data_IF_154665997209
#
_entry.id   IF_154665997209
#
_cell.length_a   1.000
_cell.length_b   1.000
_cell.length_c   1.000
_cell.angle_alpha   90.00
_cell.angle_beta   90.00
_cell.angle_gamma   90.00
#
_symmetry.space_group_name_H-M   'P 1'
#
loop_
_entity.id
_entity.type
_entity.pdbx_description
1 polymer ?
#
# COMPACT_ATOMS: atom_id res chain seq x y z
N UNK A 1 31.30 11.38 13.98
CA UNK A 1 30.71 11.83 12.51
C UNK A 1 30.50 10.58 11.70
N UNK A 2 31.33 9.46 11.43
CA UNK A 2 31.29 8.18 10.17
C UNK A 2 30.18 7.00 11.19
N UNK A 3 29.46 7.34 11.85
CA UNK A 3 27.97 6.18 11.85
C UNK A 3 27.10 6.91 11.37
N UNK A 4 27.07 8.19 10.67
CA UNK A 4 25.53 8.80 9.97
C UNK A 4 26.06 8.00 8.44
N UNK A 5 27.22 8.10 7.84
CA UNK A 5 27.64 7.28 6.66
C UNK A 5 26.97 5.97 6.17
N UNK A 6 27.21 5.08 7.47
CA UNK A 6 26.94 3.49 7.31
C UNK A 6 25.19 3.55 7.01
N UNK A 7 24.45 4.48 7.25
CA UNK A 7 22.83 4.95 7.54
C UNK A 7 22.55 4.92 5.82
N UNK A 8 23.40 6.20 5.34
CA UNK A 8 23.38 6.82 3.62
C UNK A 8 23.83 6.00 2.99
N UNK A 9 24.48 4.86 2.82
CA UNK A 9 24.70 4.03 2.11
C UNK A 9 23.46 3.02 2.11
N UNK A 10 23.05 2.25 2.81
CA UNK A 10 22.03 1.90 2.72
C UNK A 10 20.31 1.83 2.17
N UNK A 11 20.25 3.56 2.39
CA UNK A 11 19.12 4.06 1.88
C UNK A 11 19.38 4.53 0.45
N UNK A 12 20.11 3.31 -0.22
CA UNK A 12 19.77 3.30 -1.85
C UNK A 12 18.41 3.09 -2.03
N UNK A 13 17.81 3.69 -2.26
CA UNK A 13 16.26 4.06 -2.74
C UNK A 13 15.09 2.56 -2.08
N UNK A 14 15.33 2.32 -1.16
CA UNK A 14 14.05 1.32 -0.83
C UNK A 14 12.90 1.88 -1.24
N UNK A 15 12.42 1.63 -2.51
CA UNK A 15 10.65 1.80 -2.73
C UNK A 15 9.93 1.80 -1.97
N UNK A 16 9.36 3.15 -1.44
CA UNK A 16 8.18 3.31 -1.02
C UNK A 16 7.07 2.12 -1.46
N UNK A 17 5.98 1.58 0.07
CA UNK A 17 5.49 0.17 -0.37
C UNK A 17 4.27 0.17 1.04
N UNK A 18 3.09 -0.38 0.53
CA UNK A 18 2.36 -0.57 1.95
C UNK A 18 1.95 -2.03 1.46
N UNK A 19 1.35 -2.37 2.66
CA UNK A 19 0.66 -3.94 2.22
C UNK A 19 -1.06 -3.74 2.30
N UNK A 20 -1.49 -4.17 1.62
CA UNK A 20 -2.83 -4.99 1.05
C UNK A 20 -3.72 -5.27 2.63
N UNK A 21 -4.77 -5.13 2.74
CA UNK A 21 -5.44 -5.23 3.64
C UNK A 21 -6.52 -6.26 3.56
N UNK A 22 -7.47 -5.68 2.70
CA UNK A 22 -8.41 -6.62 2.23
C UNK A 22 -8.64 -6.06 0.81
N UNK A 23 -9.42 -7.57 -0.13
CA UNK A 23 -9.79 -7.26 -1.60
C UNK A 23 -11.48 -7.06 -1.31
N UNK A 24 -12.38 -6.37 -1.89
CA UNK A 24 -13.35 -6.52 -1.84
C UNK A 24 -13.85 -5.79 -3.18
N UNK A 25 -14.84 -6.46 -4.17
CA UNK A 25 -15.85 -6.58 -5.33
C UNK A 25 -14.79 -5.35 -6.25
N UNK A 26 -13.46 -6.35 -6.46
CA UNK A 26 -12.51 -5.63 -7.19
C UNK A 26 -11.67 -4.49 -6.95
N UNK A 27 -11.95 -3.88 -5.63
CA UNK A 27 -11.33 -2.87 -4.67
C UNK A 27 -10.05 -3.56 -4.09
N UNK A 28 -8.86 -2.78 -4.11
CA UNK A 28 -7.92 -3.45 -3.20
C UNK A 28 -7.97 -2.32 -2.10
N UNK A 29 -7.67 -2.79 -1.06
CA UNK A 29 -7.66 -1.71 0.22
C UNK A 29 -6.42 -2.41 1.05
N UNK A 30 -5.37 -0.76 0.85
CA UNK A 30 -4.30 -0.80 1.41
C UNK A 30 -3.83 0.35 2.72
N UNK A 31 -2.81 0.00 3.65
CA UNK A 31 -2.65 0.43 4.79
C UNK A 31 -2.03 1.94 4.87
N UNK A 32 -2.09 2.51 3.55
CA UNK A 32 -1.83 3.83 3.34
C UNK A 32 -2.36 5.03 2.65
N UNK A 33 -2.31 5.64 2.79
CA UNK A 33 -3.69 6.91 2.13
C UNK A 33 -2.87 8.19 2.18
N UNK A 34 -3.39 9.44 2.10
CA UNK A 34 -3.26 10.67 2.30
C UNK A 34 -2.09 10.84 2.89
N UNK A 35 -2.12 10.53 4.33
CA UNK A 35 -1.22 10.60 5.30
C UNK A 35 -0.15 10.27 5.31
N UNK A 36 -0.14 8.91 4.05
CA UNK A 36 1.27 8.34 3.78
C UNK A 36 2.04 8.84 2.93
N UNK A 37 1.51 9.93 2.34
CA UNK A 37 1.80 10.63 0.63
C UNK A 37 1.23 10.06 -0.73
N UNK A 38 -0.48 9.55 -0.53
CA UNK A 38 -0.57 8.08 -1.40
C UNK A 38 -1.37 9.50 -1.92
N UNK A 39 -1.41 9.58 -3.27
CA UNK A 39 -2.51 10.31 -4.06
C UNK A 39 -3.09 9.41 -5.57
N UNK A 40 -4.40 10.24 -5.52
CA UNK A 40 -5.34 9.85 -6.57
C UNK A 40 -4.12 9.93 -7.97
N UNK A 41 -4.15 8.73 -8.47
CA UNK A 41 -3.63 8.63 -9.77
C UNK A 41 -2.33 7.69 -9.71
N UNK A 42 -1.77 7.53 -8.28
CA UNK A 42 -0.43 6.76 -8.26
C UNK A 42 -0.58 5.05 -8.51
N UNK A 43 0.30 4.42 -9.05
CA UNK A 43 0.25 3.35 -9.67
C UNK A 43 1.35 2.41 -8.82
N UNK A 44 0.28 1.49 -8.32
CA UNK A 44 1.48 0.48 -7.15
C UNK A 44 1.68 -1.24 -7.86
N UNK A 45 2.37 -1.48 -8.09
CA UNK A 45 2.78 -2.96 -7.98
C UNK A 45 2.59 -3.60 -7.22
N UNK A 46 1.48 -4.88 -7.61
CA UNK A 46 1.45 -5.51 -6.46
C UNK A 46 2.26 -7.20 -6.86
N UNK A 47 2.91 -7.30 -5.47
CA UNK A 47 3.25 -8.68 -5.53
C UNK A 47 2.62 -9.39 -4.28
N UNK A 48 2.81 -10.49 -4.57
CA UNK A 48 2.48 -11.88 -3.89
C UNK A 48 3.20 -12.41 -3.06
N UNK A 49 3.38 -12.42 -2.07
CA UNK A 49 4.13 -13.12 -0.65
C UNK A 49 4.24 -14.64 -1.10
N UNK A 50 5.20 -15.04 -1.50
CA UNK A 50 5.23 -17.01 -2.38
C UNK A 50 6.11 -17.45 -0.83
N UNK A 51 6.61 -18.52 -0.69
CA UNK A 51 7.69 -19.17 0.10
C UNK A 51 8.39 -18.59 0.99
N UNK A 52 8.41 -18.53 2.05
CA UNK A 52 9.20 -18.30 2.62
C UNK A 52 10.20 -18.84 2.82
N UNK A 53 11.58 -18.45 2.64
CA UNK A 53 12.86 -18.38 2.76
C UNK A 53 13.95 -18.44 4.07
N UNK A 54 13.73 -20.02 4.74
CA UNK A 54 14.20 -19.91 6.08
C UNK A 54 15.55 -20.33 5.88
N UNK A 55 16.49 -20.12 6.74
CA UNK A 55 18.34 -20.58 6.44
C UNK A 55 18.10 -21.45 7.32
N UNK A 56 18.79 -22.95 6.76
CA UNK A 56 18.51 -24.42 7.15
C UNK A 56 18.86 -24.68 8.07
N UNK A 57 20.46 -23.62 8.29
CA UNK A 57 21.33 -23.94 9.37
C UNK A 57 20.98 -22.93 11.29
N UNK A 58 20.28 -21.98 10.61
CA UNK A 58 19.56 -20.98 11.93
C UNK A 58 18.56 -20.85 12.51
N UNK A 59 17.66 -21.10 11.40
CA UNK A 59 16.35 -21.46 11.49
C UNK A 59 15.25 -19.76 11.05
N UNK A 60 16.51 -18.59 10.80
CA UNK A 60 16.26 -17.26 10.76
C UNK A 60 15.64 -17.11 9.19
N UNK A 61 14.19 -16.62 8.71
CA UNK A 61 13.37 -15.74 8.12
C UNK A 61 14.50 -15.14 7.68
N UNK A 62 14.54 -15.04 6.09
CA UNK A 62 14.99 -14.22 5.53
C UNK A 62 14.22 -13.35 4.39
N UNK A 63 13.06 -13.31 4.85
CA UNK A 63 11.90 -13.00 3.88
C UNK A 63 11.35 -14.06 2.78
N UNK A 64 10.44 -13.45 1.77
CA UNK A 64 9.87 -14.63 0.85
C UNK A 64 10.23 -14.33 -0.25
N UNK A 65 9.78 -15.54 -1.36
CA UNK A 65 9.73 -14.82 -2.67
C UNK A 65 8.91 -14.48 -3.22
N UNK A 66 8.85 -13.61 -3.15
CA UNK A 66 7.67 -12.30 -3.85
C UNK A 66 7.69 -12.29 -5.08
N UNK A 67 6.33 -12.51 -5.80
CA UNK A 67 5.62 -12.72 -7.47
C UNK A 67 5.12 -11.41 -7.71
N UNK A 68 5.89 -10.93 -8.76
CA UNK A 68 4.59 -10.01 -9.33
C UNK A 68 3.22 -9.73 -10.03
N UNK A 69 2.74 -9.63 -9.20
CA UNK A 69 0.76 -10.49 -9.78
C UNK A 69 0.22 -9.47 -10.56
N UNK A 70 0.07 -8.13 -10.54
CA UNK A 70 -0.28 -6.93 -11.07
C UNK A 70 -0.18 -5.50 -10.97
N UNK A 71 -1.22 -4.96 -10.87
CA UNK A 71 -0.77 -2.96 -10.87
C UNK A 71 -2.20 -2.67 -10.91
N UNK A 72 -2.35 -1.83 -9.85
CA UNK A 72 -3.50 -1.15 -9.45
C UNK A 72 -3.45 0.45 -9.21
N UNK A 73 -4.54 1.06 -10.22
CA UNK A 73 -4.21 2.39 -9.91
C UNK A 73 -5.37 3.28 -8.37
N UNK A 74 -4.21 4.18 -7.58
CA UNK A 74 -5.20 4.44 -6.32
C UNK A 74 -6.55 5.47 -7.03
N UNK A 75 -7.72 5.27 -6.94
CA UNK A 75 -8.54 5.95 -7.10
C UNK A 75 -9.52 6.81 -5.67
N UNK A 76 -9.03 6.25 -4.39
CA UNK A 76 -9.47 7.24 -3.29
C UNK A 76 -8.22 6.64 -2.23
N UNK A 77 -7.34 8.09 -2.03
CA UNK A 77 -6.78 7.81 -0.82
C UNK A 77 -6.86 8.64 0.43
N UNK A 78 -8.15 8.40 0.87
CA UNK A 78 -8.69 8.70 2.14
C UNK A 78 -9.10 7.14 2.70
N UNK A 79 -8.29 7.30 3.47
CA UNK A 79 -8.25 5.79 4.81
C UNK A 79 -9.03 6.03 5.69
N UNK A 80 -10.62 5.32 5.33
CA UNK A 80 -11.13 5.33 6.26
C UNK A 80 -11.97 5.50 7.60
N UNK A 81 -10.36 6.48 8.12
CA UNK A 81 -10.85 6.47 9.23
C UNK A 81 -11.36 7.77 9.58
N UNK A 82 -12.15 8.20 8.57
CA UNK A 82 -12.88 9.92 9.03
C UNK A 82 -14.30 9.13 9.45
N UNK A 83 -15.25 9.48 10.57
CA UNK A 83 -16.38 9.44 10.69
C UNK A 83 -17.09 10.14 9.83
N UNK A 84 -16.90 10.51 8.50
CA UNK A 84 -17.59 11.36 7.99
C UNK A 84 -17.75 11.04 6.15
N UNK A 85 -19.39 10.01 6.47
CA UNK A 85 -20.25 9.74 5.74
C UNK A 85 -20.98 10.69 5.24
N UNK A 86 -20.57 11.24 4.25
CA UNK A 86 -21.62 12.86 3.57
C UNK A 86 -22.19 11.58 2.36
N UNK A 87 -24.05 11.67 3.11
CA UNK A 87 -24.64 10.99 2.34
C UNK A 87 -25.04 11.39 1.03
N UNK A 88 -24.74 11.15 -0.30
CA UNK A 88 -24.80 11.06 -1.41
C UNK A 88 -26.11 11.88 -1.48
N UNK A 89 -26.07 13.26 -2.27
CA UNK A 89 -27.02 13.48 -3.30
C UNK A 89 -28.58 13.55 -3.50
N UNK A 90 -29.18 15.25 -3.18
CA UNK A 90 -30.79 14.85 -3.18
C UNK A 90 -30.57 14.87 -4.81
N UNK A 91 -31.34 13.88 -5.28
CA UNK A 91 -32.04 14.22 -7.25
C UNK A 91 -32.37 15.46 -7.51
N UNK A 92 -31.94 16.15 -8.31
CA UNK A 92 -32.21 17.34 -9.29
C UNK A 92 -33.46 17.23 -10.01
N UNK A 93 -34.55 16.81 -9.39
CA UNK A 93 -36.19 16.23 -10.24
C UNK A 93 -36.92 15.83 -9.59
N UNK A 94 -37.46 17.03 -8.84
CA UNK A 94 -38.30 16.96 -8.06
C UNK A 94 -39.53 18.34 -8.49
N UNK A 95 -40.80 18.47 -8.19
CA UNK A 95 -41.33 19.21 -9.14
C UNK A 95 -41.01 20.54 -8.29
N UNK A 96 -41.34 21.84 -8.96
CA UNK A 96 -41.60 23.09 -8.53
C UNK A 96 -42.78 23.64 -7.76
#
# INVERSE_FOLDING_TARGET
EDIMKLLDVKSAAIPWQAKIITVKDNTVFINAGSEAGVQVGDVFHIYSEGEELIDPDTGISLGSIESKIGKIEVTNNNLGISSDFYEIALPLWGPQ
#
